data_IF_566305368433
#
_entry.id   IF_566305368433
#
_cell.length_a   1.000
_cell.length_b   1.000
_cell.length_c   1.000
_cell.angle_alpha   90.00
_cell.angle_beta   90.00
_cell.angle_gamma   90.00
#
_symmetry.space_group_name_H-M   'P 1'
#
loop_
_entity.id
_entity.type
_entity.pdbx_description
1 polymer ?
#
# COMPACT_ATOMS: atom_id res chain seq x y z
N UNK A 1 -15.68 -2.34 -2.70
CA UNK A 1 -15.88 -0.98 -1.68
C UNK A 1 -14.22 0.16 -2.27
N UNK A 2 -14.02 1.44 -1.16
CA UNK A 2 -13.20 2.25 -1.33
C UNK A 2 -13.02 2.85 0.06
N UNK A 3 -11.72 2.75 0.46
CA UNK A 3 -11.12 2.95 2.08
C UNK A 3 -10.23 4.26 2.00
N UNK A 4 -10.40 5.29 2.56
CA UNK A 4 -9.58 6.45 2.02
C UNK A 4 -8.60 6.18 3.29
N UNK A 5 -7.71 6.89 3.73
CA UNK A 5 -6.47 7.20 4.43
C UNK A 5 -6.87 7.13 6.12
N UNK A 6 -7.75 7.53 6.19
CA UNK A 6 -8.40 8.00 7.74
C UNK A 6 -9.19 6.76 8.13
N UNK A 7 -9.24 5.61 7.68
CA UNK A 7 -10.53 4.03 7.48
C UNK A 7 -9.04 3.15 7.33
N UNK A 8 -7.88 3.39 7.31
CA UNK A 8 -7.19 2.69 7.42
C UNK A 8 -5.92 3.16 8.61
N UNK A 9 -5.36 4.31 9.27
CA UNK A 9 -4.95 5.20 9.45
C UNK A 9 -4.07 4.54 10.96
N UNK A 10 -4.84 3.68 11.47
CA UNK A 10 -4.65 2.95 12.81
C UNK A 10 -4.61 1.27 12.64
N UNK A 11 -3.72 0.47 13.74
CA UNK A 11 -4.22 -1.12 13.44
C UNK A 11 -5.63 -1.22 13.96
N UNK A 12 -6.41 -0.58 14.28
CA UNK A 12 -7.88 -0.71 15.05
C UNK A 12 -8.51 -0.35 13.88
N UNK A 13 -8.14 0.64 13.15
CA UNK A 13 -9.21 0.89 12.18
C UNK A 13 -9.08 -0.30 10.85
N UNK A 14 -7.64 -0.57 10.69
CA UNK A 14 -7.78 -1.67 9.76
C UNK A 14 -8.34 -2.90 10.11
N UNK A 15 -8.80 -3.22 11.55
CA UNK A 15 -9.47 -4.87 12.13
C UNK A 15 -10.74 -4.14 11.81
N UNK A 16 -11.08 -2.80 11.89
CA UNK A 16 -12.76 -2.57 11.96
C UNK A 16 -12.76 -2.76 10.16
N UNK A 17 -11.93 -1.71 9.51
CA UNK A 17 -11.92 -2.45 8.14
C UNK A 17 -12.15 -3.73 7.98
N UNK A 18 -11.56 -4.66 8.43
CA UNK A 18 -11.63 -6.32 8.05
C UNK A 18 -12.78 -6.84 8.12
N UNK A 19 -13.25 -6.21 9.44
CA UNK A 19 -15.02 -6.87 10.04
C UNK A 19 -15.69 -6.55 8.67
N UNK A 20 -15.70 -5.48 8.30
CA UNK A 20 -16.80 -4.85 6.88
C UNK A 20 -16.58 -5.71 6.07
N UNK A 21 -15.22 -5.86 5.31
CA UNK A 21 -15.57 -6.64 4.18
C UNK A 21 -15.16 -7.73 3.92
N UNK A 22 -15.78 -8.42 5.38
CA UNK A 22 -15.52 -9.76 5.18
C UNK A 22 -17.25 -10.26 5.52
N UNK A 23 -18.05 -9.19 6.02
CA UNK A 23 -19.34 -9.04 6.32
C UNK A 23 -20.52 -10.22 5.64
N UNK A 24 -19.91 -9.63 4.24
CA UNK A 24 -21.03 -10.20 3.29
C UNK A 24 -20.71 -11.83 3.00
N UNK A 25 -19.47 -11.92 3.42
CA UNK A 25 -18.85 -13.74 2.62
C UNK A 25 -18.76 -13.56 1.52
N UNK A 26 -19.13 -12.45 0.36
CA UNK A 26 -18.89 -12.77 -1.03
C UNK A 26 -17.78 -12.03 -1.57
N UNK A 27 -17.01 -12.42 -2.82
CA UNK A 27 -15.84 -12.14 -3.43
C UNK A 27 -16.28 -10.28 -3.44
N UNK A 28 -15.37 -9.37 -2.71
CA UNK A 28 -14.71 -8.50 -2.75
C UNK A 28 -14.20 -7.48 -3.06
N UNK A 29 -13.80 -6.65 -4.13
CA UNK A 29 -12.87 -5.77 -4.45
C UNK A 29 -12.79 -4.57 -3.87
N UNK A 30 -11.96 -4.31 -3.30
CA UNK A 30 -11.09 -3.32 -2.25
C UNK A 30 -10.13 -2.50 -3.17
N UNK A 31 -10.42 -1.02 -2.54
CA UNK A 31 -9.13 -0.56 -2.79
C UNK A 31 -9.12 0.97 -1.54
N UNK A 32 -7.58 0.64 -1.34
CA UNK A 32 -6.95 1.11 0.03
C UNK A 32 -5.92 2.20 -0.58
N UNK A 33 -6.47 3.46 0.14
CA UNK A 33 -5.30 4.55 0.03
C UNK A 33 -3.88 4.36 0.99
N UNK A 34 -3.05 5.20 0.98
CA UNK A 34 -1.90 5.63 2.17
C UNK A 34 -2.60 5.62 3.28
N UNK A 35 -1.95 5.06 4.46
CA UNK A 35 -2.32 5.33 5.91
C UNK A 35 -2.70 6.91 5.93
N UNK A 36 -2.97 7.17 6.55
CA UNK A 36 -3.29 8.75 7.15
C UNK A 36 -1.69 9.06 7.36
N UNK A 37 -1.53 10.62 7.19
CA UNK A 37 -0.32 11.20 7.06
C UNK A 37 1.30 10.42 6.60
N UNK A 38 0.75 9.40 6.35
CA UNK A 38 1.75 8.93 4.62
C UNK A 38 2.14 9.74 4.22
N UNK A 39 1.23 9.93 2.83
CA UNK A 39 1.35 10.78 1.74
C UNK A 39 1.72 12.17 2.16
N UNK A 40 1.61 12.96 3.28
CA UNK A 40 2.21 13.76 3.57
C UNK A 40 3.83 14.06 3.82
N UNK A 41 4.05 12.88 4.73
CA UNK A 41 5.20 12.64 5.14
C UNK A 41 6.25 12.66 3.75
N UNK A 42 5.61 11.49 2.38
CA UNK A 42 5.99 11.54 1.27
C UNK A 42 6.76 12.45 0.51
N UNK A 43 5.53 13.33 0.57
CA UNK A 43 5.83 14.37 -0.10
C UNK A 43 6.50 15.57 0.55
N UNK A 44 6.63 15.26 1.99
CA UNK A 44 7.68 16.41 2.44
C UNK A 44 9.22 15.78 2.31
N UNK A 45 9.36 14.43 2.27
CA UNK A 45 11.00 13.75 1.74
C UNK A 45 11.02 13.81 0.17
N UNK A 46 9.81 14.29 -0.64
CA UNK A 46 10.16 14.69 -2.03
C UNK A 46 10.83 16.21 -2.05
N UNK A 47 10.54 16.76 -1.22
CA UNK A 47 10.83 18.51 -1.02
C UNK A 47 12.02 18.88 -0.36
N UNK A 48 12.56 17.85 0.36
CA UNK A 48 14.01 18.03 1.23
C UNK A 48 15.19 17.76 -0.11
N UNK A 49 15.97 19.38 0.04
CA UNK A 49 17.31 19.71 -0.57
C UNK A 49 18.06 18.93 0.27
N UNK A 50 18.41 18.28 1.29
CA UNK A 50 19.13 17.61 1.90
C UNK A 50 18.95 16.32 2.37
N UNK A 51 19.60 15.26 2.13
CA UNK A 51 19.54 14.10 2.38
C UNK A 51 19.06 13.54 3.89
N UNK A 52 20.09 14.37 4.73
CA UNK A 52 19.52 13.97 6.43
C UNK A 52 18.77 14.63 6.79
N UNK A 53 17.59 15.40 5.84
CA UNK A 53 16.68 16.07 6.92
C UNK A 53 15.40 15.09 6.10
N UNK A 54 15.50 14.23 4.83
CA UNK A 54 14.66 13.39 4.54
C UNK A 54 14.82 12.11 5.11
N UNK A 55 16.14 11.71 5.40
CA UNK A 55 16.14 10.39 6.13
C UNK A 55 15.59 10.46 7.62
N UNK A 56 15.99 11.45 8.45
CA UNK A 56 14.84 11.83 9.65
C UNK A 56 13.20 11.93 9.19
N UNK A 57 12.71 12.07 8.36
CA UNK A 57 11.50 11.66 7.87
C UNK A 57 11.07 10.53 7.69
N UNK A 58 11.85 9.58 6.77
CA UNK A 58 11.81 8.22 6.93
C UNK A 58 11.99 7.52 7.62
N UNK A 59 12.78 7.70 8.51
CA UNK A 59 12.93 6.77 9.70
C UNK A 59 11.80 6.90 10.88
N UNK A 60 11.40 7.89 10.60
CA UNK A 60 10.43 8.62 11.72
C UNK A 60 8.63 7.91 11.45
N UNK A 61 8.64 7.76 9.78
CA UNK A 61 7.48 7.12 9.12
C UNK A 61 7.59 5.31 8.93
N UNK A 62 9.31 4.94 9.35
CA UNK A 62 9.60 3.40 9.42
C UNK A 62 9.33 3.19 10.91
N UNK A 63 9.82 4.08 11.66
CA UNK A 63 8.83 3.89 12.95
C UNK A 63 7.80 3.34 13.20
N UNK A 64 7.15 4.39 12.61
CA UNK A 64 5.54 4.52 12.74
C UNK A 64 4.67 3.06 12.47
N UNK A 65 5.51 2.78 10.79
CA UNK A 65 4.62 1.46 10.72
C UNK A 65 5.45 0.24 11.40
N UNK A 66 6.16 0.38 11.55
CA UNK A 66 7.02 -1.45 12.69
C UNK A 66 6.47 -1.11 14.12
N UNK A 67 6.21 0.06 14.25
CA UNK A 67 4.86 -0.13 15.69
C UNK A 67 3.44 -0.52 15.35
N UNK A 68 3.01 -0.11 14.29
CA UNK A 68 2.01 -0.39 13.55
C UNK A 68 2.06 -1.85 13.13
N UNK A 69 3.07 -2.42 12.99
CA UNK A 69 3.21 -4.26 12.49
C UNK A 69 2.79 -4.66 14.22
N UNK A 70 3.68 -4.21 15.14
CA UNK A 70 3.65 -4.71 16.58
C UNK A 70 1.55 -5.26 16.82
N UNK A 71 1.62 -3.55 16.78
CA UNK A 71 -0.09 -3.76 17.39
C UNK A 71 -1.27 -4.64 16.05
N UNK A 72 -0.90 -4.83 14.86
CA UNK A 72 -1.79 -5.42 14.05
C UNK A 72 -1.82 -6.66 14.15
N UNK A 73 -0.68 -7.29 13.61
CA UNK A 73 -0.26 -9.14 13.83
C UNK A 73 -0.36 -9.62 15.06
N UNK A 74 -0.14 -10.88 15.25
CA UNK A 74 -0.09 -11.53 16.34
C UNK A 74 0.63 -12.55 16.40
N UNK A 75 1.05 -13.08 14.89
CA UNK A 75 1.99 -14.41 14.89
C UNK A 75 3.72 -13.86 14.39
N UNK A 76 4.74 -14.30 15.38
CA UNK A 76 5.94 -13.96 14.29
C UNK A 76 6.40 -14.13 13.34
N UNK A 77 5.22 -15.19 12.37
CA UNK A 77 5.72 -15.14 10.84
C UNK A 77 5.25 -14.46 10.10
N UNK A 78 3.97 -13.54 10.87
CA UNK A 78 3.69 -12.62 9.84
C UNK A 78 4.22 -10.95 10.46
N UNK A 79 4.61 -11.00 11.58
CA UNK A 79 5.47 -9.95 12.07
C UNK A 79 6.58 -9.57 11.04
N UNK A 80 7.59 -10.98 10.93
CA UNK A 80 8.70 -10.99 10.41
C UNK A 80 8.56 -10.74 9.08
N UNK A 81 7.72 -11.38 8.26
CA UNK A 81 7.25 -11.47 6.43
C UNK A 81 7.39 -9.63 6.17
N UNK A 82 6.17 -8.91 7.16
CA UNK A 82 5.69 -7.48 7.32
C UNK A 82 7.29 -6.49 7.22
N UNK A 83 7.71 -6.77 8.44
CA UNK A 83 9.19 -6.10 8.76
C UNK A 83 10.09 -5.77 7.77
N UNK A 84 10.47 -7.23 7.08
CA UNK A 84 11.25 -7.28 5.69
C UNK A 84 10.73 -6.73 5.00
N UNK A 85 9.52 -6.69 4.16
CA UNK A 85 8.94 -5.59 3.03
C UNK A 85 9.22 -4.42 3.64
N UNK A 86 8.82 -3.58 4.86
CA UNK A 86 8.89 -2.76 5.26
C UNK A 86 10.39 -1.94 5.15
N UNK A 87 11.24 -2.97 5.48
CA UNK A 87 12.93 -2.38 5.48
C UNK A 87 12.93 -2.17 3.78
N UNK A 88 12.78 -3.23 3.55
CA UNK A 88 13.23 -3.52 1.69
C UNK A 88 12.49 -1.47 1.24
N UNK A 89 11.14 -1.52 1.61
CA UNK A 89 10.49 -0.54 0.88
C UNK A 89 10.93 0.89 1.52
N UNK A 90 11.38 0.93 3.01
CA UNK A 90 12.28 2.03 3.16
C UNK A 90 13.49 2.64 2.84
N UNK A 91 13.91 1.31 2.53
CA UNK A 91 15.39 1.32 2.23
C UNK A 91 15.35 1.47 0.54
N UNK A 92 14.44 1.40 0.13
CA UNK A 92 14.12 1.61 -1.52
C UNK A 92 13.94 3.31 -1.02
N UNK A 93 13.02 4.01 -0.39
CA UNK A 93 13.23 5.51 -0.53
C UNK A 93 14.24 6.16 0.06
N UNK A 94 15.12 5.89 0.87
CA UNK A 94 16.41 6.19 1.16
C UNK A 94 17.30 6.13 -0.13
N UNK A 95 17.25 4.94 -1.07
CA UNK A 95 18.11 5.17 -2.35
C UNK A 95 17.85 6.45 -2.89
N UNK A 96 16.33 7.21 -3.07
CA UNK A 96 16.30 8.53 -3.79
C UNK A 96 16.81 9.79 -3.40
N UNK A 97 17.06 9.90 -1.55
CA UNK A 97 17.90 10.67 -0.88
C UNK A 97 19.28 11.38 -1.82
N UNK A 98 19.66 10.15 -2.32
CA UNK A 98 21.41 10.40 -2.78
C UNK A 98 21.44 11.22 -3.67
N UNK A 99 20.28 11.44 -4.54
CA UNK A 99 20.36 12.73 -6.13
C UNK A 99 19.39 13.68 -5.90
N UNK A 100 19.22 14.63 -6.80
CA UNK A 100 18.39 15.43 -6.73
C UNK A 100 17.69 14.65 -7.40
N UNK A 101 15.44 15.15 -6.58
CA UNK A 101 14.31 14.28 -7.13
C UNK A 101 14.12 15.47 -8.48
N UNK A 102 13.29 14.52 -9.63
CA UNK A 102 12.51 15.08 -10.52
C UNK A 102 11.56 14.60 -10.00
N UNK A 103 10.11 15.51 -10.78
CA UNK A 103 8.78 15.14 -10.78
C UNK A 103 8.79 13.80 -10.96
N UNK A 104 9.16 13.04 -11.65
CA UNK A 104 8.67 11.26 -11.60
C UNK A 104 9.43 10.51 -10.15
N UNK A 105 10.53 10.80 -9.98
CA UNK A 105 10.92 10.26 -8.68
C UNK A 105 9.95 10.76 -7.64
N UNK A 106 9.35 11.75 -7.24
CA UNK A 106 8.23 12.62 -6.56
C UNK A 106 7.19 11.61 -6.57
N UNK A 107 6.60 11.32 -7.61
CA UNK A 107 5.37 10.41 -8.14
C UNK A 107 5.77 9.19 -7.37
N UNK A 108 6.88 8.78 -7.59
CA UNK A 108 7.38 7.15 -7.23
C UNK A 108 7.36 7.52 -5.88
N UNK A 109 8.02 8.65 -5.03
CA UNK A 109 7.61 8.09 -3.86
C UNK A 109 6.68 8.07 -3.19
N UNK A 110 5.26 9.08 -3.64
CA UNK A 110 4.55 9.11 -3.10
C UNK A 110 3.81 8.08 -3.20
N UNK A 111 3.91 7.25 -4.60
CA UNK A 111 3.07 6.04 -3.83
C UNK A 111 3.67 5.05 -3.56
N UNK A 112 4.12 5.08 -2.91
CA UNK A 112 4.60 3.79 -2.17
C UNK A 112 3.99 3.61 -0.92
N UNK A 113 3.15 5.12 -0.40
CA UNK A 113 2.20 4.72 0.53
C UNK A 113 1.14 4.11 0.40
N UNK A 114 0.39 4.11 -0.74
CA UNK A 114 -0.53 2.91 -1.11
C UNK A 114 0.28 1.71 -0.97
N UNK A 115 1.17 1.71 -1.34
CA UNK A 115 2.07 -0.04 -1.63
C UNK A 115 2.43 -0.30 -0.13
N UNK A 116 2.63 0.24 0.53
CA UNK A 116 2.87 0.05 2.23
C UNK A 116 1.43 -0.54 2.87
N UNK A 117 0.36 0.29 2.67
CA UNK A 117 -0.70 0.22 3.59
C UNK A 117 -1.44 -0.93 2.96
N UNK A 118 -1.82 -1.08 1.56
CA UNK A 118 -2.25 -2.29 0.79
C UNK A 118 -1.53 -3.89 1.28
N UNK A 119 0.02 -3.69 1.20
CA UNK A 119 0.79 -5.05 2.20
C UNK A 119 0.64 -5.48 2.97
N UNK A 120 0.25 -4.41 4.22
CA UNK A 120 0.26 -4.11 5.34
C UNK A 120 -1.49 -5.03 5.88
N UNK A 121 -2.27 -4.80 5.01
CA UNK A 121 -3.58 -4.98 4.76
C UNK A 121 -3.85 -6.64 4.27
N UNK A 122 -3.23 -6.91 3.26
CA UNK A 122 -3.26 -7.84 2.83
C UNK A 122 -2.53 -9.16 3.37
N UNK A 123 -1.67 -8.86 3.87
CA UNK A 123 -1.15 -9.70 4.82
C UNK A 123 -1.59 -9.75 6.66
N UNK A 124 -2.16 -8.91 6.80
CA UNK A 124 -3.19 -9.39 7.80
C UNK A 124 -4.37 -10.28 7.81
N UNK A 125 -5.00 -10.18 6.32
CA UNK A 125 -6.08 -10.63 6.59
C UNK A 125 -5.81 -12.38 6.20
N UNK A 126 -4.46 -11.99 5.40
CA UNK A 126 -4.32 -13.60 5.34
C UNK A 126 -3.40 -14.37 6.65
N UNK A 127 -2.90 -13.23 7.62
CA UNK A 127 -3.02 -13.88 9.02
C UNK A 127 -4.77 -14.26 9.61
N UNK A 128 -5.21 -13.43 9.49
CA UNK A 128 -6.86 -14.07 9.64
C UNK A 128 -7.46 -14.84 9.31
N UNK A 129 -6.47 -15.91 8.51
CA UNK A 129 -6.88 -17.25 7.26
C UNK A 129 -7.94 -16.81 6.31
N UNK A 130 -8.05 -15.42 5.50
CA UNK A 130 -9.13 -14.43 4.72
C UNK A 130 -8.06 -14.76 3.58
N UNK A 131 -8.91 -15.98 2.37
CA UNK A 131 -8.39 -15.68 1.19
C UNK A 131 -8.48 -14.10 0.50
N UNK A 132 -7.15 -13.45 0.78
CA UNK A 132 -6.95 -12.20 0.12
C UNK A 132 -5.64 -12.00 -0.77
N UNK A 133 -5.81 -11.70 -1.84
CA UNK A 133 -4.83 -10.88 -2.84
C UNK A 133 -4.46 -9.87 -3.19
N UNK A 134 -3.55 -9.45 -3.71
CA UNK A 134 -3.19 -8.08 -3.94
C UNK A 134 -2.65 -8.04 -5.43
N UNK A 135 -3.93 -7.58 -5.79
CA UNK A 135 -3.77 -6.94 -7.74
C UNK A 135 -3.21 -5.67 -7.72
N UNK A 136 -1.94 -5.15 -7.71
CA UNK A 136 -1.59 -4.20 -8.11
C UNK A 136 -1.92 -3.25 -9.23
N UNK A 137 -1.98 -2.12 -8.82
CA UNK A 137 -2.89 -0.85 -9.50
C UNK A 137 -1.82 -0.99 -10.73
N UNK A 138 -0.47 -0.94 -10.64
CA UNK A 138 0.67 -0.69 -11.71
C UNK A 138 0.50 -2.07 -12.57
N UNK A 139 -0.40 -3.30 -12.46
CA UNK A 139 -0.42 -4.11 -13.39
C UNK A 139 -1.02 -3.87 -14.41
N UNK A 140 -2.71 -3.28 -14.05
CA UNK A 140 -3.57 -3.26 -14.85
C UNK A 140 -3.98 -1.60 -15.31
N UNK A 141 -3.51 -0.64 -14.33
CA UNK A 141 -3.77 0.30 -14.65
C UNK A 141 -3.31 1.24 -16.12
N UNK A 142 -3.68 1.90 -16.96
CA UNK A 142 -2.84 2.68 -18.14
C UNK A 142 -3.30 3.62 -18.30
N UNK A 143 -2.61 4.84 -18.64
CA UNK A 143 -3.17 5.89 -19.54
C UNK A 143 -3.02 6.00 -20.99
N UNK A 144 -4.48 6.91 -21.47
CA UNK A 144 -4.05 7.12 -22.95
C UNK A 144 -2.66 8.65 -23.41
N UNK A 145 -2.83 8.61 -24.37
CA UNK A 145 -1.83 9.63 -25.11
C UNK A 145 -2.51 11.19 -24.51
N UNK A 146 -3.63 10.89 -23.87
CA UNK A 146 -4.26 12.87 -23.42
C UNK A 146 -4.09 12.84 -22.20
N UNK A 147 -3.36 11.66 -21.27
CA UNK A 147 -3.18 11.27 -19.48
C UNK A 147 -4.42 11.19 -19.19
N UNK A 148 -5.47 10.88 -19.99
CA UNK A 148 -6.75 9.72 -19.27
C UNK A 148 -6.63 8.45 -19.26
N UNK A 149 -7.33 7.92 -18.20
CA UNK A 149 -7.77 6.12 -17.97
C UNK A 149 -7.85 5.65 -19.26
N UNK A 150 -7.27 4.64 -19.56
CA UNK A 150 -7.49 3.63 -20.94
C UNK A 150 -8.36 2.51 -20.40
N UNK A 151 -9.90 3.33 -20.09
CA UNK A 151 -10.52 2.05 -19.77
C UNK A 151 -10.87 0.47 -20.53
N UNK A 152 -10.69 0.14 -21.65
CA UNK A 152 -10.80 -0.53 -22.65
C UNK A 152 -9.31 -1.49 -22.12
N UNK A 153 -8.04 -0.99 -21.95
CA UNK A 153 -6.94 -2.26 -21.56
C UNK A 153 -6.93 -2.11 -20.20
N UNK A 154 -7.17 -1.17 -19.34
CA UNK A 154 -7.99 -1.30 -17.84
C UNK A 154 -8.62 -2.78 -17.68
N UNK A 155 -9.55 -2.63 -18.47
CA UNK A 155 -10.71 -3.81 -18.03
C UNK A 155 -10.00 -5.28 -18.85
N UNK A 156 -9.55 -4.60 -20.08
CA UNK A 156 -8.74 -6.46 -20.03
C UNK A 156 -8.03 -7.01 -19.28
N UNK A 157 -6.75 -6.01 -18.60
CA UNK A 157 -5.43 -6.22 -18.14
C UNK A 157 -6.59 -6.88 -16.47
N UNK A 158 -6.86 -5.98 -15.86
CA UNK A 158 -7.82 -6.35 -14.89
C UNK A 158 -8.72 -7.98 -14.88
N UNK A 159 -9.42 -7.98 -15.76
CA UNK A 159 -10.01 -9.13 -16.13
C UNK A 159 -9.27 -10.57 -16.33
N UNK A 160 -7.88 -10.35 -16.62
CA UNK A 160 -7.05 -11.00 -16.73
C UNK A 160 -6.86 -11.75 -15.78
N UNK A 161 -6.29 -10.64 -14.80
CA UNK A 161 -5.68 -10.55 -13.14
C UNK A 161 -6.51 -11.38 -12.63
N UNK A 162 -8.01 -11.07 -12.39
CA UNK A 162 -9.01 -11.47 -12.03
C UNK A 162 -9.41 -13.11 -12.06
N UNK A 163 -8.98 -13.43 -13.55
CA UNK A 163 -9.35 -15.24 -14.23
C UNK A 163 -7.98 -15.71 -13.23
N UNK A 164 -6.67 -15.08 -13.08
CA UNK A 164 -5.72 -15.67 -12.79
C UNK A 164 -5.72 -16.00 -11.07
N UNK A 165 -6.60 -15.17 -10.75
CA UNK A 165 -6.70 -15.44 -9.22
C UNK A 165 -8.00 -15.48 -8.58
N UNK A 166 -8.39 -16.66 -9.42
CA UNK A 166 -9.50 -16.93 -9.19
C UNK A 166 -9.87 -17.86 -7.64
N UNK A 167 -10.95 -17.70 -6.77
CA UNK A 167 -11.01 -18.07 -5.41
C UNK A 167 -10.78 -17.19 -4.54
N UNK A 168 -10.44 -16.48 -4.47
CA UNK A 168 -9.61 -15.42 -3.29
C UNK A 168 -11.15 -14.43 -3.06
N UNK A 169 -11.13 -14.25 -1.80
CA UNK A 169 -12.29 -13.46 -1.11
C UNK A 169 -12.48 -12.26 -0.93
N UNK A 170 -11.23 -11.77 -1.21
CA UNK A 170 -10.79 -10.54 -1.08
C UNK A 170 -9.75 -9.73 -2.08
N UNK A 171 -9.93 -9.00 -2.63
CA UNK A 171 -9.13 -8.72 -3.94
C UNK A 171 -8.80 -6.95 -3.73
N UNK A 172 -7.33 -7.21 -3.79
CA UNK A 172 -6.93 -5.91 -3.10
C UNK A 172 -6.20 -4.87 -4.16
N UNK A 173 -6.54 -3.72 -3.83
CA UNK A 173 -5.66 -2.84 -4.93
C UNK A 173 -5.21 -1.27 -4.24
N UNK A 174 -4.41 -0.79 -4.99
CA UNK A 174 -4.18 0.81 -4.31
C UNK A 174 -5.40 1.40 -4.96
#
# INVERSE_FOLDING_TARGET
MKFGGTSVGTPARMKEVTTIITESGQPTFIVLSAMSGTTNSLIEISNYLYPEGANEIINRLENKYMQHVEELYTTETYKHKIKKFLSEEFNYLRSFTKDLFTSFEEKTIVAQGELLSTNMMVNYLQEKGIKAVLINALDFMRIDKNGEPDLQVIKERLSQLMKANQGYQIYLTQ
#
